data_IF_149724895758
#
_entry.id   IF_149724895758
#
_cell.length_a   1.000
_cell.length_b   1.000
_cell.length_c   1.000
_cell.angle_alpha   90.00
_cell.angle_beta   90.00
_cell.angle_gamma   90.00
#
_symmetry.space_group_name_H-M   'P 1'
#
loop_
_entity.id
_entity.type
_entity.pdbx_description
1 polymer ?
#
# COMPACT_ATOMS: atom_id res chain seq x y z
N UNK A 1 -6.71 -1.66 -20.00
CA UNK A 1 -6.00 -0.45 -19.70
C UNK A 1 -4.96 -0.94 -18.81
N UNK A 2 -3.48 -0.63 -19.15
CA UNK A 2 -2.27 -1.39 -18.30
C UNK A 2 -2.26 0.40 -17.30
N UNK A 3 -2.59 0.25 -15.72
CA UNK A 3 -2.82 1.73 -15.24
C UNK A 3 -0.51 1.88 -14.82
N UNK A 4 -0.15 2.58 -15.17
CA UNK A 4 1.06 3.27 -14.88
C UNK A 4 1.38 2.21 -13.62
N UNK A 5 2.27 1.75 -14.16
CA UNK A 5 2.79 1.04 -12.15
C UNK A 5 3.03 2.03 -11.34
N UNK A 6 3.86 2.95 -12.00
CA UNK A 6 4.71 4.23 -10.69
C UNK A 6 3.16 4.76 -10.48
N UNK A 7 2.33 5.02 -11.21
CA UNK A 7 0.56 5.45 -10.72
C UNK A 7 0.42 5.16 -9.79
N UNK A 8 0.30 3.60 -9.79
CA UNK A 8 0.01 2.49 -8.89
C UNK A 8 0.51 2.27 -7.33
N UNK A 9 1.79 2.69 -7.92
CA UNK A 9 2.58 2.56 -6.35
C UNK A 9 2.21 4.05 -5.61
N UNK A 10 2.26 5.02 -6.37
CA UNK A 10 2.00 5.93 -5.39
C UNK A 10 0.22 5.87 -5.02
N UNK A 11 -0.37 5.57 -5.46
CA UNK A 11 -1.99 5.72 -5.02
C UNK A 11 -2.04 4.50 -3.91
N UNK A 12 -1.00 3.45 -3.83
CA UNK A 12 -1.08 3.03 -2.63
C UNK A 12 -0.42 3.40 -1.83
N UNK A 13 0.81 3.93 -1.91
CA UNK A 13 1.30 4.24 -0.89
C UNK A 13 0.73 5.34 -0.04
N UNK A 14 -0.01 6.17 -0.90
CA UNK A 14 -1.06 7.61 -0.13
C UNK A 14 -2.39 7.36 0.60
N UNK A 15 -2.81 5.99 0.38
CA UNK A 15 -4.07 5.39 0.66
C UNK A 15 -2.89 4.44 2.35
N UNK A 16 -2.17 3.78 2.02
CA UNK A 16 -1.34 3.20 2.90
C UNK A 16 -0.93 4.02 4.17
N UNK A 17 -0.14 5.15 3.75
CA UNK A 17 -0.19 6.37 4.46
C UNK A 17 -0.53 7.50 4.79
N UNK A 18 -2.08 7.29 5.19
CA UNK A 18 -2.82 8.70 4.81
C UNK A 18 -2.60 9.72 5.11
N UNK A 19 -2.02 10.19 6.82
CA UNK A 19 -0.85 10.99 7.14
C UNK A 19 0.09 11.60 6.46
N UNK A 20 0.92 11.26 5.82
CA UNK A 20 2.04 11.37 5.22
C UNK A 20 1.68 12.14 3.46
N UNK A 21 2.70 13.17 3.62
CA UNK A 21 2.68 13.90 1.91
C UNK A 21 3.39 12.73 1.11
N UNK A 22 2.61 11.86 0.62
CA UNK A 22 3.73 11.27 -0.59
C UNK A 22 3.05 11.60 -1.66
N UNK A 23 4.69 12.18 -2.65
CA UNK A 23 4.21 12.65 -3.91
C UNK A 23 4.84 12.01 -5.06
N UNK A 24 6.26 11.83 -4.55
CA UNK A 24 6.96 11.27 -5.52
C UNK A 24 7.77 9.83 -4.72
N UNK A 25 8.90 9.05 -5.71
CA UNK A 25 8.96 8.13 -4.93
C UNK A 25 10.56 8.07 -5.12
N UNK A 26 11.21 9.33 -4.94
CA UNK A 26 12.57 10.16 -4.83
C UNK A 26 12.65 10.55 -3.28
N UNK A 27 12.69 12.28 -3.32
CA UNK A 27 12.92 12.77 -2.57
C UNK A 27 12.06 12.84 -1.43
N UNK A 28 10.90 12.71 -1.02
CA UNK A 28 10.21 12.38 -0.43
C UNK A 28 10.68 10.93 0.89
N UNK A 29 11.29 10.43 0.37
CA UNK A 29 11.85 9.04 0.77
C UNK A 29 13.27 9.95 1.72
N UNK A 30 13.83 10.38 1.36
CA UNK A 30 15.37 11.06 1.97
C UNK A 30 15.47 11.22 3.46
N UNK A 31 14.53 11.31 4.01
CA UNK A 31 14.65 11.37 5.30
C UNK A 31 14.89 10.50 6.20
N UNK A 32 14.25 9.10 5.12
CA UNK A 32 14.19 8.05 6.39
C UNK A 32 12.67 7.79 7.27
N UNK A 33 11.86 9.00 7.10
CA UNK A 33 10.70 8.97 7.90
C UNK A 33 9.37 8.68 6.87
N UNK A 34 9.46 8.77 6.30
CA UNK A 34 8.06 7.98 5.25
C UNK A 34 8.63 6.12 5.00
N UNK A 35 10.09 5.82 4.69
CA UNK A 35 10.70 4.08 5.07
C UNK A 35 9.75 4.19 6.60
N UNK A 36 9.71 4.63 7.61
CA UNK A 36 10.10 4.22 9.36
C UNK A 36 8.23 3.80 9.14
N UNK A 37 7.53 5.02 8.70
CA UNK A 37 6.02 4.60 8.52
C UNK A 37 5.88 4.06 7.80
N UNK A 38 5.96 3.25 6.95
CA UNK A 38 5.46 2.56 5.63
C UNK A 38 6.16 0.83 7.05
N UNK A 39 7.36 1.11 7.51
CA UNK A 39 7.12 0.05 8.39
C UNK A 39 6.26 0.19 9.37
N UNK A 40 5.61 0.93 9.97
CA UNK A 40 4.55 0.77 10.76
C UNK A 40 3.20 0.55 10.57
N UNK A 41 2.94 0.66 9.27
CA UNK A 41 2.19 0.18 8.76
C UNK A 41 2.06 -1.25 7.51
N UNK A 42 3.29 -1.54 7.74
CA UNK A 42 2.99 -2.72 7.74
C UNK A 42 3.16 -4.24 8.91
N UNK A 43 3.45 -3.60 10.10
CA UNK A 43 3.20 -4.13 11.22
C UNK A 43 2.76 -3.39 12.28
N UNK A 44 1.82 -2.71 12.67
CA UNK A 44 1.49 -1.34 13.73
C UNK A 44 2.16 -1.60 15.05
N UNK A 45 2.91 -0.55 15.70
CA UNK A 45 3.95 -0.65 16.29
C UNK A 45 5.06 -1.56 16.63
N UNK A 46 6.08 -1.62 15.04
CA UNK A 46 6.95 -2.11 14.52
C UNK A 46 8.11 -0.58 14.77
N UNK A 47 7.34 0.54 14.62
CA UNK A 47 8.33 1.58 14.52
C UNK A 47 7.22 3.11 15.25
N UNK A 48 7.02 2.97 15.57
CA UNK A 48 6.03 3.83 16.48
C UNK A 48 6.50 5.19 17.23
N UNK A 49 7.70 5.29 16.81
CA UNK A 49 7.93 7.23 17.17
C UNK A 49 8.50 7.05 15.48
N UNK A 50 8.08 7.32 14.51
CA UNK A 50 8.89 7.64 13.60
C UNK A 50 8.10 9.17 12.98
N UNK A 51 7.14 9.48 13.69
CA UNK A 51 6.85 10.74 13.87
C UNK A 51 7.70 11.88 14.05
N UNK A 52 8.43 11.48 15.22
CA UNK A 52 9.30 12.34 16.01
C UNK A 52 10.55 12.07 15.36
N UNK A 53 10.92 11.09 14.32
CA UNK A 53 12.67 11.40 13.80
C UNK A 53 12.37 12.81 13.28
N UNK A 54 14.31 12.76 13.97
CA UNK A 54 15.31 14.41 13.30
C UNK A 54 14.89 14.10 11.57
N UNK A 55 14.29 14.83 10.69
CA UNK A 55 14.40 14.60 9.26
C UNK A 55 15.86 15.25 8.68
N UNK A 56 17.05 15.36 9.53
CA UNK A 56 18.13 15.75 9.33
C UNK A 56 18.98 14.59 9.56
N UNK A 57 18.72 13.67 10.37
CA UNK A 57 19.24 12.14 10.52
C UNK A 57 18.88 11.32 9.20
N UNK A 58 18.71 11.69 8.55
CA UNK A 58 18.15 11.12 6.80
C UNK A 58 19.17 9.74 6.64
N UNK A 59 20.15 9.66 6.54
CA UNK A 59 21.55 8.36 6.86
C UNK A 59 21.34 7.44 7.39
N UNK A 60 20.83 8.12 8.92
CA UNK A 60 20.47 7.31 9.89
C UNK A 60 19.16 6.86 9.98
N UNK A 61 18.07 7.59 9.89
CA UNK A 61 16.97 6.51 9.66
C UNK A 61 16.89 5.70 8.47
N UNK A 62 17.44 6.23 7.61
CA UNK A 62 17.15 5.18 6.26
C UNK A 62 18.02 3.93 6.58
N UNK A 63 19.22 3.82 7.04
CA UNK A 63 19.87 2.86 7.36
C UNK A 63 18.61 1.83 8.88
N UNK A 64 17.89 2.42 9.94
CA UNK A 64 17.10 1.81 10.56
C UNK A 64 16.42 1.05 10.43
N UNK A 65 15.65 1.84 9.58
CA UNK A 65 14.85 1.06 8.57
C UNK A 65 14.71 0.47 7.89
N UNK A 66 16.16 0.42 7.00
CA UNK A 66 16.53 -0.95 6.05
C UNK A 66 16.82 -1.87 6.81
N UNK A 67 17.61 -1.87 8.06
CA UNK A 67 17.84 -2.73 8.80
C UNK A 67 16.52 -3.69 9.30
N UNK A 68 15.37 -2.89 9.43
CA UNK A 68 14.06 -3.18 10.42
C UNK A 68 13.08 -3.91 9.11
N UNK A 69 13.38 -3.18 7.98
CA UNK A 69 12.84 -4.40 7.09
C UNK A 69 13.32 -5.35 6.77
N UNK A 70 14.74 -5.70 6.55
CA UNK A 70 15.30 -6.73 6.37
C UNK A 70 15.21 -8.16 7.25
N UNK A 71 15.27 -7.44 8.99
CA UNK A 71 14.99 -8.49 10.08
C UNK A 71 13.96 -9.07 9.59
N UNK A 72 12.79 -7.88 9.91
CA UNK A 72 11.51 -8.73 9.95
C UNK A 72 10.50 -8.57 8.86
N UNK A 73 10.83 -8.53 7.67
CA UNK A 73 10.23 -8.92 6.43
C UNK A 73 11.15 -9.57 5.34
N UNK A 74 12.38 -9.56 5.50
CA UNK A 74 13.37 -10.34 4.56
C UNK A 74 13.69 -9.47 3.39
N UNK A 75 13.44 -7.69 3.35
CA UNK A 75 13.28 -7.00 2.28
C UNK A 75 14.88 -6.84 1.78
N UNK A 76 15.47 -7.18 0.66
CA UNK A 76 16.47 -7.03 1.05
C UNK A 76 17.26 -6.31 0.34
N UNK A 77 18.48 -5.43 1.24
CA UNK A 77 18.97 -4.35 1.31
C UNK A 77 20.06 -3.87 -0.65
N UNK A 78 18.95 -3.49 -1.86
CA UNK A 78 19.11 -3.31 -2.92
C UNK A 78 19.84 -1.49 -3.20
N UNK A 79 19.49 -1.30 -2.11
CA UNK A 79 19.71 0.21 -2.22
C UNK A 79 21.23 0.32 -0.62
N UNK A 80 22.16 1.15 -0.96
CA UNK A 80 22.74 1.68 0.38
C UNK A 80 21.64 2.61 1.06
N UNK A 81 21.68 2.72 2.45
CA UNK A 81 21.35 3.96 3.01
C UNK A 81 21.54 5.30 2.79
N UNK A 82 22.62 5.47 2.46
CA UNK A 82 22.94 7.27 1.84
C UNK A 82 22.66 7.40 0.97
N UNK A 83 22.60 6.29 -0.22
CA UNK A 83 21.92 6.44 -1.47
C UNK A 83 19.98 6.30 -1.55
N UNK A 84 19.48 6.01 -0.51
CA UNK A 84 18.02 5.95 -0.29
C UNK A 84 18.23 7.54 0.18
N UNK A 85 18.98 7.98 1.53
CA UNK A 85 18.86 9.19 1.68
C UNK A 85 19.55 10.57 0.70
N UNK A 86 19.95 10.38 -0.81
CA UNK A 86 20.63 11.33 -1.19
C UNK A 86 18.92 11.85 -1.90
N UNK A 87 19.40 13.33 -2.09
CA UNK A 87 18.75 13.87 -3.15
C UNK A 87 19.19 14.08 -4.75
N UNK A 88 19.66 12.69 -5.37
CA UNK A 88 20.16 12.03 -6.40
C UNK A 88 19.65 11.10 -6.41
N UNK A 89 18.81 10.65 -5.64
CA UNK A 89 17.88 9.08 -5.27
C UNK A 89 17.03 9.21 -7.19
N UNK A 90 17.43 8.49 -7.67
CA UNK A 90 16.62 8.25 -8.84
C UNK A 90 15.16 7.26 -8.88
N UNK A 91 14.23 7.80 -9.88
CA UNK A 91 12.97 7.03 -9.39
C UNK A 91 13.10 5.63 -9.90
N UNK A 92 13.68 5.24 -10.44
CA UNK A 92 13.56 3.28 -10.66
C UNK A 92 14.18 2.98 -9.43
N UNK A 93 15.44 3.33 -8.94
CA UNK A 93 15.99 2.32 -7.76
C UNK A 93 14.97 3.04 -6.49
N UNK A 94 14.41 4.11 -6.26
CA UNK A 94 13.04 4.21 -5.40
C UNK A 94 11.86 3.12 -5.62
N UNK A 95 11.63 2.98 -6.60
CA UNK A 95 10.63 1.95 -7.09
C UNK A 95 10.85 0.83 -7.11
N UNK A 96 11.73 0.52 -7.31
CA UNK A 96 12.47 -1.04 -6.88
C UNK A 96 12.11 -1.11 -5.62
N UNK A 97 13.09 -0.68 -5.01
CA UNK A 97 12.81 -0.80 -3.62
C UNK A 97 11.49 -0.81 -2.82
N UNK A 98 11.30 -0.18 -3.28
CA UNK A 98 9.25 0.11 -2.38
C UNK A 98 8.48 -0.84 -3.30
N UNK A 99 9.07 -1.58 -4.16
CA UNK A 99 8.15 -2.55 -5.05
C UNK A 99 8.13 -3.90 -4.36
N UNK A 100 9.13 -3.74 -3.16
CA UNK A 100 9.13 -5.47 -2.39
C UNK A 100 8.07 -5.31 -1.10
N UNK A 101 7.48 -4.27 -0.67
CA UNK A 101 6.22 -4.01 0.06
C UNK A 101 5.29 -4.69 -0.71
N UNK A 102 5.23 -4.13 -1.93
CA UNK A 102 3.94 -4.00 -2.69
C UNK A 102 3.37 -5.37 -3.46
N UNK A 103 4.94 -6.11 -3.82
CA UNK A 103 4.39 -7.60 -4.25
C UNK A 103 3.77 -8.16 -3.69
N UNK A 104 2.97 -9.47 -4.40
CA UNK A 104 2.37 -10.65 -3.71
C UNK A 104 2.82 -11.09 -2.59
N UNK A 105 2.57 -11.17 -1.60
CA UNK A 105 3.18 -11.58 0.05
C UNK A 105 4.28 -10.77 0.60
N UNK A 106 4.79 -9.65 -0.12
CA UNK A 106 4.81 -8.57 0.33
C UNK A 106 4.59 -7.91 1.86
N UNK A 107 4.83 -7.35 2.95
CA UNK A 107 4.28 -7.35 3.78
C UNK A 107 3.65 -5.36 3.83
N UNK A 108 3.23 -4.77 2.66
CA UNK A 108 2.74 -3.78 2.23
C UNK A 108 1.45 -4.95 1.88
N UNK A 109 1.61 -5.47 0.91
CA UNK A 109 0.25 -6.36 0.76
C UNK A 109 -0.55 -7.34 1.48
N UNK A 110 0.16 -7.74 2.59
CA UNK A 110 -0.14 -8.46 3.77
C UNK A 110 -0.98 -7.66 4.66
N UNK A 111 -0.64 -6.26 4.92
CA UNK A 111 -1.06 -5.29 5.74
C UNK A 111 -2.31 -4.57 5.06
N UNK A 112 -2.85 -4.28 3.64
CA UNK A 112 -3.80 -4.04 3.20
C UNK A 112 -4.46 -5.36 3.09
N UNK A 113 -4.18 -6.54 3.10
CA UNK A 113 -4.65 -7.98 3.47
C UNK A 113 -5.55 -8.04 4.32
N UNK A 114 -4.81 -7.60 5.56
CA UNK A 114 -5.12 -7.58 6.96
C UNK A 114 -6.61 -6.52 7.27
N UNK A 115 -6.40 -5.43 6.38
CA UNK A 115 -7.33 -4.80 6.74
C UNK A 115 -8.45 -4.66 6.07
N UNK A 116 -8.34 -4.72 4.67
CA UNK A 116 -9.41 -5.53 3.93
C UNK A 116 -10.39 -6.83 4.40
N UNK A 117 -10.07 -8.01 4.98
CA UNK A 117 -10.09 -8.87 5.69
C UNK A 117 -11.06 -8.18 6.90
N UNK A 118 -10.23 -7.27 7.27
CA UNK A 118 -11.49 -6.55 8.66
C UNK A 118 -12.14 -6.27 8.74
N UNK A 119 -12.59 -5.44 7.27
CA UNK A 119 -14.14 -5.17 6.83
C UNK A 119 -14.80 -5.51 6.46
N UNK A 120 -14.51 -6.92 5.76
CA UNK A 120 -15.61 -7.62 4.95
C UNK A 120 -15.54 -8.99 5.32
N UNK A 121 -16.97 -9.65 5.21
CA UNK A 121 -17.66 -10.50 5.44
C UNK A 121 -17.12 -11.81 5.19
N UNK A 122 -16.85 -12.04 3.51
CA UNK A 122 -16.20 -13.12 3.35
C UNK A 122 -14.53 -12.57 3.25
N UNK A 123 -14.06 -13.66 3.73
CA UNK A 123 -12.38 -13.45 3.38
C UNK A 123 -12.06 -13.33 1.92
N UNK A 124 -10.69 -12.85 1.86
CA UNK A 124 -10.09 -12.68 0.64
C UNK A 124 -8.96 -13.11 0.98
N UNK A 125 -8.64 -13.80 -0.28
CA UNK A 125 -6.88 -14.01 -0.34
C UNK A 125 -5.73 -13.76 -1.23
N UNK A 126 -6.51 -13.17 -2.30
CA UNK A 126 -6.03 -12.30 -3.45
C UNK A 126 -6.75 -11.23 -3.98
N UNK A 127 -5.74 -9.97 -4.65
CA UNK A 127 -6.58 -9.08 -5.28
C UNK A 127 -6.82 -8.95 -7.09
N UNK A 128 -6.74 -10.27 -7.13
CA UNK A 128 -6.56 -10.70 -8.16
C UNK A 128 -7.99 -11.15 -9.37
N UNK A 129 -8.56 -12.12 -8.64
CA UNK A 129 -9.56 -12.61 -8.36
C UNK A 129 -11.36 -12.55 -7.73
N UNK A 130 -10.63 -12.22 -6.56
CA UNK A 130 -11.49 -12.58 -5.53
C UNK A 130 -12.41 -11.15 -5.32
N UNK A 131 -11.90 -10.05 -6.21
CA UNK A 131 -12.30 -8.90 -6.34
C UNK A 131 -13.26 -9.34 -7.16
N UNK A 132 -13.42 -9.80 -8.64
CA UNK A 132 -13.91 -9.80 -9.66
C UNK A 132 -15.51 -9.53 -9.92
N UNK A 133 -16.48 -10.27 -8.87
CA UNK A 133 -17.65 -10.22 -8.94
C UNK A 133 -18.62 -8.49 -8.37
N UNK A 134 -17.24 -8.01 -8.07
CA UNK A 134 -17.63 -6.49 -7.67
C UNK A 134 -18.18 -6.35 -5.99
N UNK A 135 -18.66 -8.24 -5.19
CA UNK A 135 -19.15 -7.60 -4.17
C UNK A 135 -18.25 -7.17 -3.11
N UNK A 136 -16.79 -7.51 -3.03
CA UNK A 136 -15.47 -7.01 -2.19
C UNK A 136 -15.82 -5.96 -2.15
N UNK A 137 -15.54 -5.18 -3.65
CA UNK A 137 -15.43 -3.66 -3.40
C UNK A 137 -17.17 -3.00 -2.78
N UNK A 138 -18.33 -3.74 -2.68
CA UNK A 138 -19.38 -3.10 -2.41
C UNK A 138 -19.74 -2.92 -0.75
N UNK A 139 -18.73 -4.59 -0.61
CA UNK A 139 -19.01 -4.47 0.97
C UNK A 139 -18.01 -3.53 2.10
N UNK A 140 -16.98 -3.46 1.36
CA UNK A 140 -15.73 -2.09 1.61
C UNK A 140 -16.33 -0.58 1.47
N UNK A 141 -17.28 -0.55 0.72
CA UNK A 141 -17.39 0.68 0.17
C UNK A 141 -18.81 1.13 1.20
N UNK A 142 -19.66 0.30 1.48
CA UNK A 142 -20.81 0.05 2.43
C UNK A 142 -20.70 0.23 4.31
N UNK A 143 -19.36 -0.37 4.42
CA UNK A 143 -18.69 -0.46 5.41
C UNK A 143 -18.41 1.00 5.99
N UNK A 144 -17.96 1.86 4.51
CA UNK A 144 -16.93 2.97 4.53
C UNK A 144 -18.50 3.87 4.81
N UNK A 145 -19.74 3.99 4.74
CA UNK A 145 -21.28 4.39 4.29
C UNK A 145 -21.34 5.15 3.03
N UNK A 146 -20.56 4.54 1.90
CA UNK A 146 -20.95 5.04 0.96
C UNK A 146 -21.96 4.01 -0.24
N UNK A 147 -22.47 4.62 -1.49
CA UNK A 147 -23.77 4.68 -1.91
C UNK A 147 -23.37 3.29 -3.65
N UNK A 148 -23.55 2.27 -2.87
CA UNK A 148 -23.17 1.23 -3.68
C UNK A 148 -24.23 0.01 -3.43
N UNK A 149 -24.93 -0.81 -4.26
CA UNK A 149 -25.46 -1.97 -4.02
C UNK A 149 -25.16 -2.83 -2.98
N UNK A 150 -26.50 -3.46 -2.45
CA UNK A 150 -26.21 -4.56 -1.28
C UNK A 150 -25.24 -5.46 -1.88
N UNK A 151 -23.93 -6.36 -1.63
CA UNK A 151 -23.21 -7.04 -2.19
C UNK A 151 -24.08 -8.28 -1.97
N UNK A 152 -25.11 -8.55 -1.15
CA UNK A 152 -25.97 -9.83 -1.40
C UNK A 152 -26.80 -9.89 -2.78
N UNK A 153 -27.13 -8.74 -3.21
CA UNK A 153 -28.09 -8.75 -4.64
C UNK A 153 -27.25 -8.60 -5.92
N UNK A 154 -26.11 -8.75 -5.55
CA UNK A 154 -25.10 -8.98 -6.64
C UNK A 154 -24.90 -10.49 -7.27
N UNK A 155 -24.73 -10.62 -8.69
CA UNK A 155 -24.61 -12.12 -8.93
C UNK A 155 -23.05 -12.10 -9.26
N UNK A 156 -23.25 -13.64 -8.92
CA UNK A 156 -21.17 -13.86 -8.62
C UNK A 156 -21.03 -14.50 -10.34
N UNK A 157 -21.75 -14.76 -11.26
CA UNK A 157 -21.96 -14.98 -12.59
C UNK A 157 -20.85 -14.10 -13.35
N UNK A 158 -19.78 -14.77 -13.82
CA UNK A 158 -18.86 -14.37 -14.80
C UNK A 158 -19.51 -13.18 -15.71
N UNK A 159 -20.47 -13.43 -16.49
CA UNK A 159 -21.45 -12.49 -17.32
C UNK A 159 -22.28 -11.35 -16.43
N UNK A 160 -21.90 -10.93 -15.26
CA UNK A 160 -22.64 -9.96 -14.48
C UNK A 160 -20.86 -9.17 -14.08
N UNK A 161 -19.94 -9.86 -13.92
CA UNK A 161 -19.07 -9.11 -13.13
C UNK A 161 -18.52 -7.59 -13.57
N UNK A 162 -18.78 -7.80 -15.42
CA UNK A 162 -18.58 -6.01 -15.80
C UNK A 162 -19.60 -5.18 -15.37
N UNK A 163 -20.62 -5.38 -14.95
CA UNK A 163 -22.04 -5.23 -14.77
C UNK A 163 -22.08 -4.31 -13.16
N UNK A 164 -21.44 -5.28 -12.58
CA UNK A 164 -21.09 -5.16 -10.65
C UNK A 164 -20.29 -4.36 -10.84
N UNK A 165 -18.66 -3.97 -11.62
CA UNK A 165 -18.05 -3.06 -11.53
C UNK A 165 -18.52 -1.84 -11.73
N UNK A 166 -19.30 -1.94 -13.02
CA UNK A 166 -19.67 0.00 -13.07
C UNK A 166 -20.83 0.23 -12.33
N UNK A 167 -21.49 -0.62 -11.45
CA UNK A 167 -21.88 0.36 -10.17
C UNK A 167 -21.37 0.76 -9.04
N UNK A 168 -20.27 -0.63 -8.51
CA UNK A 168 -18.95 0.23 -8.09
C UNK A 168 -18.67 1.15 -8.17
N UNK A 169 -18.12 1.63 -9.56
CA UNK A 169 -17.53 2.50 -9.83
C UNK A 169 -18.35 3.87 -9.68
N UNK A 170 -19.75 3.95 -10.15
CA UNK A 170 -20.59 4.96 -10.08
C UNK A 170 -21.03 5.56 -8.62
N UNK A 171 -20.92 3.92 -7.90
CA UNK A 171 -21.05 4.59 -6.29
C UNK A 171 -19.57 4.98 -5.67
N UNK A 172 -19.08 5.59 -6.17
CA UNK A 172 -18.34 6.26 -5.63
C UNK A 172 -16.05 5.68 -5.59
N UNK A 173 -15.99 5.00 -6.29
CA UNK A 173 -14.68 4.61 -6.27
C UNK A 173 -14.70 4.99 -7.68
#
# INVERSE_FOLDING_TARGET
>A
SKFPPRKLMLAWLQAALPDCKVSNLTSDWNSGVLLSALLDYCEPGLFPHWRTLDVHDSVRNCERAMNLAYERFGIPKVLEPEYLASGWLDELSGMTYLSYFMKPDGPGYNATMRWVNSTIKRPVSNFTTDFNDGKVFCEIIKDLGGPVPDPAKLSSDPIMWESNQTKVIEGGL
#
